data_IF_071942428872
#
_entry.id   IF_071942428872
#
_cell.length_a   1.000
_cell.length_b   1.000
_cell.length_c   1.000
_cell.angle_alpha   90.00
_cell.angle_beta   90.00
_cell.angle_gamma   90.00
#
_symmetry.space_group_name_H-M   'P 1'
#
loop_
_entity.id
_entity.type
_entity.pdbx_description
1 polymer ?
#
# COMPACT_ATOMS: atom_id res chain seq x y z
N UNK A 1 12.42 0.95 16.76
CA UNK A 1 11.47 2.75 16.28
C UNK A 1 12.57 3.16 15.35
N UNK A 2 11.37 3.30 14.09
CA UNK A 2 12.06 3.95 12.84
C UNK A 2 12.21 5.24 13.40
N UNK A 3 13.25 6.20 13.12
CA UNK A 3 13.77 7.59 13.65
C UNK A 3 12.59 8.35 12.83
N UNK A 4 12.13 9.12 13.41
CA UNK A 4 10.94 10.16 12.79
C UNK A 4 11.26 10.71 11.43
N UNK A 5 12.58 11.27 11.32
CA UNK A 5 13.14 12.00 10.07
C UNK A 5 13.19 11.04 9.06
N UNK A 6 13.99 9.24 8.96
CA UNK A 6 13.97 8.24 8.14
C UNK A 6 12.89 8.73 8.03
N UNK A 7 10.84 8.56 8.58
CA UNK A 7 9.64 7.92 8.08
C UNK A 7 9.54 9.13 7.02
N UNK A 8 9.76 10.36 7.61
CA UNK A 8 9.42 11.48 6.74
C UNK A 8 10.50 11.19 5.50
N UNK A 9 11.41 10.86 5.30
CA UNK A 9 12.50 10.98 4.04
C UNK A 9 11.34 10.09 3.00
N UNK A 10 11.26 8.88 3.61
CA UNK A 10 10.43 7.34 2.92
C UNK A 10 9.04 7.98 2.72
N UNK A 11 8.48 8.51 3.26
CA UNK A 11 7.01 9.09 2.74
C UNK A 11 7.09 10.13 1.68
N UNK A 12 8.09 11.37 1.80
CA UNK A 12 8.34 11.91 0.88
C UNK A 12 8.80 11.42 -0.41
N UNK A 13 9.87 10.62 -0.48
CA UNK A 13 10.15 10.19 -1.54
C UNK A 13 8.96 9.13 -2.26
N UNK A 14 8.12 8.48 -1.59
CA UNK A 14 6.94 7.44 -1.69
C UNK A 14 6.17 8.61 -2.64
N UNK A 15 5.67 10.01 -1.87
CA UNK A 15 4.47 10.87 -2.72
C UNK A 15 5.10 10.96 -3.54
N UNK A 16 6.45 11.92 -3.77
CA UNK A 16 7.26 12.16 -4.86
C UNK A 16 7.10 11.50 -6.22
N UNK A 17 7.52 10.18 -5.77
CA UNK A 17 7.18 8.67 -6.86
C UNK A 17 6.05 9.01 -7.60
N UNK A 18 4.66 8.73 -7.05
CA UNK A 18 3.43 8.70 -6.79
C UNK A 18 2.97 9.85 -8.21
N UNK A 19 3.01 10.92 -7.42
CA UNK A 19 2.71 12.39 -8.04
C UNK A 19 3.86 11.95 -9.67
N UNK A 20 5.15 12.04 -9.84
CA UNK A 20 5.39 11.57 -11.23
C UNK A 20 4.85 10.39 -12.14
N UNK A 21 4.38 9.42 -11.59
CA UNK A 21 3.44 8.45 -12.30
C UNK A 21 1.87 8.64 -12.39
N UNK A 22 1.65 9.61 -11.63
CA UNK A 22 0.01 9.82 -11.79
C UNK A 22 -0.24 10.90 -12.83
N UNK A 23 1.44 12.35 -13.01
CA UNK A 23 1.43 12.87 -14.42
C UNK A 23 2.03 11.81 -15.54
N UNK A 24 2.54 10.64 -15.50
CA UNK A 24 2.92 9.80 -16.72
C UNK A 24 1.68 9.10 -17.23
N UNK A 25 1.19 8.41 -16.15
CA UNK A 25 -0.14 7.41 -16.28
C UNK A 25 -1.37 7.61 -15.93
N UNK A 26 -1.83 9.07 -15.39
CA UNK A 26 -3.40 9.35 -15.03
C UNK A 26 -3.46 10.61 -15.15
N UNK A 27 -5.30 10.80 -14.96
CA UNK A 27 -5.15 12.05 -14.67
C UNK A 27 -4.84 13.15 -13.29
N UNK A 28 -4.17 14.41 -13.59
CA UNK A 28 -3.35 15.58 -12.94
C UNK A 28 -4.29 15.92 -11.76
N UNK A 29 -5.53 15.40 -11.97
CA UNK A 29 -6.65 15.67 -10.71
C UNK A 29 -6.16 14.66 -9.12
N UNK A 30 -5.48 14.12 -9.18
CA UNK A 30 -4.50 13.44 -8.25
C UNK A 30 -3.45 14.23 -7.27
N UNK A 31 -3.02 14.90 -8.23
CA UNK A 31 -1.54 15.87 -7.49
C UNK A 31 -2.25 16.84 -6.73
N UNK A 32 -2.05 17.12 -5.32
CA UNK A 32 -2.55 18.27 -4.27
C UNK A 32 -1.38 19.64 -4.94
N UNK A 33 -2.42 20.53 -4.48
CA UNK A 33 -1.84 22.41 -5.49
C UNK A 33 -1.07 22.28 -3.91
N UNK A 34 -1.41 22.10 -2.86
CA UNK A 34 -0.25 22.13 -1.36
C UNK A 34 0.44 21.07 -0.80
N UNK A 35 1.49 20.90 -1.56
CA UNK A 35 1.85 19.37 -1.49
C UNK A 35 2.65 19.35 0.21
N UNK A 36 3.11 20.85 0.58
CA UNK A 36 3.81 20.57 1.88
C UNK A 36 2.80 19.99 3.02
N UNK A 37 1.66 21.10 3.06
CA UNK A 37 0.39 20.69 4.04
C UNK A 37 -0.02 19.01 3.90
N UNK A 38 -0.27 18.87 2.31
CA UNK A 38 -0.68 17.35 2.22
C UNK A 38 0.76 16.51 3.13
N UNK A 39 1.46 16.33 2.78
CA UNK A 39 3.17 15.80 3.06
C UNK A 39 2.68 15.75 5.06
N UNK A 40 2.34 17.03 5.48
CA UNK A 40 2.35 17.00 6.88
C UNK A 40 1.22 16.33 7.44
N UNK A 41 -0.04 16.24 6.58
CA UNK A 41 -0.79 15.48 7.32
C UNK A 41 -0.63 14.10 6.95
N UNK A 42 -0.24 13.59 6.06
CA UNK A 42 0.55 12.45 5.71
C UNK A 42 1.91 11.55 6.51
N UNK A 43 2.82 12.92 7.22
CA UNK A 43 3.07 12.19 8.61
C UNK A 43 3.00 12.14 9.63
N UNK A 44 1.27 12.87 9.82
CA UNK A 44 0.96 13.08 11.67
C UNK A 44 0.13 11.68 11.31
N UNK A 45 -0.65 11.48 10.32
CA UNK A 45 -1.43 9.88 10.09
C UNK A 45 -0.43 8.82 10.03
N UNK A 46 0.57 8.79 10.11
CA UNK A 46 1.65 7.89 9.80
C UNK A 46 1.84 7.72 11.44
N UNK A 47 2.24 8.36 11.77
CA UNK A 47 3.09 8.44 12.99
C UNK A 47 1.85 8.13 14.25
N UNK A 48 0.75 8.49 14.25
CA UNK A 48 -0.56 7.92 14.60
C UNK A 48 -0.68 6.49 14.94
N UNK A 49 -0.46 6.23 13.15
CA UNK A 49 -0.96 4.88 13.22
C UNK A 49 0.17 4.28 14.01
N UNK A 50 1.17 4.46 13.91
CA UNK A 50 2.62 3.76 14.85
C UNK A 50 2.21 3.82 16.54
N UNK A 51 1.80 4.84 16.90
CA UNK A 51 1.68 4.75 18.25
C UNK A 51 0.76 4.50 18.64
N UNK A 52 -0.79 3.85 17.52
CA UNK A 52 -2.40 3.29 17.94
C UNK A 52 -1.71 1.73 17.72
N UNK A 53 -1.13 1.32 16.96
CA UNK A 53 -0.62 -0.43 17.02
C UNK A 53 0.08 -0.46 18.19
N UNK A 54 0.95 0.49 18.84
CA UNK A 54 1.80 0.14 20.38
C UNK A 54 0.46 -0.02 21.50
N UNK A 55 -0.87 0.60 21.31
CA UNK A 55 -2.03 0.30 22.10
C UNK A 55 -2.03 -1.06 21.89
N UNK A 56 -1.93 -1.90 23.52
CA UNK A 56 -2.58 -3.27 23.41
C UNK A 56 -3.93 -3.40 22.89
N UNK A 57 -4.14 -3.74 22.08
CA UNK A 57 -5.91 -4.03 21.50
C UNK A 57 -6.61 -4.87 22.65
N UNK A 58 -7.29 -3.84 23.30
CA UNK A 58 -8.67 -4.81 24.79
C UNK A 58 -9.18 -6.30 23.95
N UNK A 59 -9.10 -6.12 22.63
CA UNK A 59 -10.02 -7.34 21.61
C UNK A 59 -8.99 -8.33 21.08
N UNK A 60 -8.49 -9.16 21.45
CA UNK A 60 -8.18 -10.72 21.15
C UNK A 60 -6.81 -10.91 20.40
N UNK A 61 -6.16 -11.76 21.76
CA UNK A 61 -4.92 -12.65 21.61
C UNK A 61 -5.00 -12.92 20.36
N UNK A 62 -5.20 -12.77 19.08
CA UNK A 62 -4.18 -13.29 17.56
C UNK A 62 -3.08 -12.83 18.10
N UNK A 63 -1.79 -13.50 18.54
CA UNK A 63 -0.62 -13.76 17.62
C UNK A 63 -0.40 -13.11 16.41
N UNK A 64 0.31 -12.37 15.67
CA UNK A 64 0.08 -12.35 14.47
C UNK A 64 1.60 -13.04 14.84
N UNK A 65 1.94 -14.29 13.69
CA UNK A 65 2.97 -14.76 13.39
C UNK A 65 3.61 -14.31 12.29
N UNK A 66 4.71 -13.26 12.26
CA UNK A 66 5.47 -13.23 10.73
C UNK A 66 5.72 -14.66 10.38
N UNK A 67 5.90 -14.80 9.31
CA UNK A 67 6.42 -16.23 8.13
C UNK A 67 7.30 -15.60 6.94
N UNK A 68 8.11 -15.91 6.91
CA UNK A 68 9.35 -16.02 5.79
C UNK A 68 8.54 -16.81 4.35
N UNK A 69 7.72 -16.13 3.96
CA UNK A 69 7.18 -16.73 2.71
C UNK A 69 8.52 -17.22 1.28
N UNK A 70 8.64 -17.85 0.75
CA UNK A 70 9.51 -17.67 -0.09
C UNK A 70 8.49 -18.84 -1.09
N UNK A 71 9.41 -17.93 -2.68
CA UNK A 71 8.54 -18.71 -3.86
C UNK A 71 9.69 -19.40 -4.68
N UNK A 72 9.06 -20.81 -4.26
CA UNK A 72 9.55 -21.58 -5.15
C UNK A 72 9.13 -21.51 -6.52
N UNK A 73 9.67 -21.69 -8.04
CA UNK A 73 8.77 -21.89 -8.97
C UNK A 73 8.60 -23.64 -8.89
N UNK A 74 7.28 -23.54 -9.70
CA UNK A 74 5.99 -24.51 -9.70
C UNK A 74 7.10 -25.97 -11.00
N UNK A 75 6.96 -26.89 -10.54
CA UNK A 75 7.12 -28.15 -11.35
C UNK A 75 6.39 -28.00 -12.75
N UNK A 76 7.75 -28.95 -14.08
CA UNK A 76 7.31 -29.10 -14.91
C UNK A 76 5.61 -28.95 -15.81
N UNK A 77 5.14 -28.74 -16.48
CA UNK A 77 3.58 -28.66 -16.63
C UNK A 77 2.26 -27.95 -15.99
N UNK A 78 3.22 -26.99 -15.27
CA UNK A 78 1.96 -26.30 -14.80
C UNK A 78 1.74 -24.87 -15.62
N UNK A 79 0.67 -24.33 -15.38
CA UNK A 79 0.39 -22.77 -16.68
C UNK A 79 0.18 -22.07 -15.34
N UNK A 80 1.12 -20.83 -15.71
CA UNK A 80 1.35 -19.43 -15.38
C UNK A 80 -0.40 -19.14 -15.41
N UNK A 81 -1.08 -18.40 -14.26
CA UNK A 81 -2.55 -18.47 -14.91
C UNK A 81 -2.27 -16.84 -14.03
N UNK A 82 -2.57 -15.68 -14.59
CA UNK A 82 -2.61 -14.48 -13.89
C UNK A 82 -4.13 -14.21 -13.16
N UNK A 83 -4.50 -14.05 -12.33
CA UNK A 83 -5.62 -12.97 -12.05
C UNK A 83 -6.02 -12.05 -11.41
N UNK A 84 -6.58 -11.26 -11.87
CA UNK A 84 -6.82 -9.50 -11.39
C UNK A 84 -8.33 -9.47 -11.18
N UNK A 85 -8.41 -8.61 -10.16
CA UNK A 85 -9.71 -8.29 -9.95
C UNK A 85 -9.79 -6.66 -9.63
N UNK A 86 -10.69 -5.97 -10.23
CA UNK A 86 -11.00 -4.31 -10.05
C UNK A 86 -12.51 -4.10 -9.73
N UNK A 87 -12.74 -3.55 -8.71
CA UNK A 87 -14.05 -3.20 -7.53
C UNK A 87 -13.80 -1.48 -8.06
N UNK A 88 -15.19 -0.79 -8.20
CA UNK A 88 -15.21 0.21 -8.01
C UNK A 88 -15.77 0.82 -7.21
N UNK A 89 -14.98 1.24 -6.19
CA UNK A 89 -15.09 1.36 -4.51
C UNK A 89 -15.46 0.73 -3.54
N UNK A 90 -15.62 1.19 -2.37
CA UNK A 90 -16.06 -0.03 -1.40
C UNK A 90 -17.10 -0.96 -1.53
N UNK A 91 -18.09 -0.50 -2.39
CA UNK A 91 -19.26 -0.65 -2.27
C UNK A 91 -19.90 -1.10 -4.01
N UNK A 92 -19.24 -0.66 -4.76
CA UNK A 92 -19.88 -0.56 -6.14
C UNK A 92 -19.37 -2.24 -6.73
N UNK A 93 -19.73 -1.86 -8.00
CA UNK A 93 -19.58 -3.25 -8.71
C UNK A 93 -17.78 -3.88 -8.83
N UNK A 94 -18.01 -5.20 -8.72
CA UNK A 94 -16.77 -5.89 -8.71
C UNK A 94 -16.61 -7.01 -10.00
N UNK A 95 -15.68 -6.71 -10.81
CA UNK A 95 -14.90 -7.65 -11.64
C UNK A 95 -13.58 -8.78 -11.46
N UNK A 96 -13.45 -9.64 -11.67
CA UNK A 96 -12.30 -10.33 -12.03
C UNK A 96 -12.09 -10.58 -13.43
N UNK A 97 -11.01 -10.66 -13.71
CA UNK A 97 -10.43 -11.24 -14.83
C UNK A 97 -9.05 -12.61 -14.58
N UNK A 98 -8.81 -13.37 -15.85
CA UNK A 98 -7.45 -13.85 -15.62
C UNK A 98 -6.92 -14.69 -17.26
N UNK A 99 -6.11 -14.42 -17.00
CA UNK A 99 -5.00 -14.84 -18.23
C UNK A 99 -4.50 -16.42 -18.15
N UNK A 100 -3.97 -17.04 -19.29
CA UNK A 100 -3.13 -18.25 -19.06
C UNK A 100 -1.70 -18.04 -19.98
N UNK A 101 -0.25 -18.05 -20.00
CA UNK A 101 0.30 -18.10 -20.35
C UNK A 101 0.83 -19.81 -20.84
#
# INVERSE_FOLDING_TARGET
>A
VCSSDLAKFAITLWYVWKWRCALCFETVERIPLEKGSFLCCKFQDIINAFENENQPSLTTNRSMVERWIKWDPPERGWIALNTDGAAKGTSGPAGAGGNTR
#
